data_IF_974811296948
#
_entry.id   IF_974811296948
#
_cell.length_a   1.000
_cell.length_b   1.000
_cell.length_c   1.000
_cell.angle_alpha   90.00
_cell.angle_beta   90.00
_cell.angle_gamma   90.00
#
_symmetry.space_group_name_H-M   'P 1'
#
loop_
_entity.id
_entity.type
_entity.pdbx_description
1 polymer ?
#
# COMPACT_ATOMS: atom_id res chain seq x y z
N UNK A 1 12.66 11.58 -9.60
CA UNK A 1 13.84 11.67 -8.08
C UNK A 1 13.13 10.84 -7.42
N UNK A 2 13.47 9.67 -6.41
CA UNK A 2 12.56 9.21 -5.27
C UNK A 2 12.78 10.10 -3.86
N UNK A 3 11.68 9.97 -3.21
CA UNK A 3 11.33 11.03 -1.87
C UNK A 3 11.98 9.74 -0.91
N UNK A 4 12.92 9.89 0.10
CA UNK A 4 13.20 9.17 1.35
C UNK A 4 12.01 9.29 2.21
N UNK A 5 11.96 8.34 2.97
CA UNK A 5 10.75 8.83 3.91
C UNK A 5 11.38 8.45 5.40
N UNK A 6 12.30 8.83 5.74
CA UNK A 6 12.65 8.30 7.09
C UNK A 6 13.14 6.69 6.90
N UNK A 7 14.37 6.92 7.96
CA UNK A 7 15.12 5.12 7.86
C UNK A 7 15.49 4.77 6.50
N UNK A 8 15.77 5.32 5.56
CA UNK A 8 16.36 5.37 4.25
C UNK A 8 16.09 3.93 3.35
N UNK A 9 14.44 4.55 3.84
CA UNK A 9 13.74 3.86 2.95
C UNK A 9 12.88 4.78 1.53
N UNK A 10 12.57 3.91 0.94
CA UNK A 10 11.74 5.38 -0.37
C UNK A 10 10.66 5.02 -0.36
N UNK A 11 9.68 5.88 -0.80
CA UNK A 11 8.53 5.28 -1.11
C UNK A 11 7.62 4.27 -1.90
N UNK A 12 8.90 4.12 -2.85
CA UNK A 12 8.15 2.76 -3.46
C UNK A 12 8.09 1.46 -2.82
N UNK A 13 9.34 1.59 -1.96
CA UNK A 13 9.60 0.63 -0.82
C UNK A 13 8.65 0.04 -0.10
N UNK A 14 7.79 1.10 0.93
CA UNK A 14 7.41 1.50 1.57
C UNK A 14 5.42 1.07 1.06
N UNK A 15 5.43 1.72 -0.09
CA UNK A 15 4.14 1.04 -0.80
C UNK A 15 4.77 -0.35 -0.93
N UNK A 16 5.38 -1.15 -1.07
CA UNK A 16 5.41 -2.91 -1.42
C UNK A 16 5.58 -3.64 -0.63
N UNK A 17 6.10 -3.13 0.59
CA UNK A 17 5.87 -3.78 2.03
C UNK A 17 4.45 -3.40 2.60
N UNK A 18 3.73 -2.33 2.23
CA UNK A 18 2.10 -1.82 2.65
C UNK A 18 1.23 -2.75 1.82
N UNK A 19 1.44 -3.37 0.29
CA UNK A 19 0.58 -4.10 -0.03
C UNK A 19 0.88 -5.52 0.04
N UNK A 20 2.20 -6.02 0.37
CA UNK A 20 2.78 -7.45 0.79
C UNK A 20 2.01 -7.39 2.02
N UNK A 21 2.23 -6.76 3.40
CA UNK A 21 1.71 -6.81 4.16
C UNK A 21 0.13 -7.20 4.18
N UNK A 22 -0.71 -6.62 3.44
CA UNK A 22 -2.09 -6.90 3.53
C UNK A 22 -2.45 -8.34 2.68
N UNK A 23 -1.51 -8.39 1.42
CA UNK A 23 -1.79 -10.00 0.86
C UNK A 23 -1.17 -10.93 2.17
N UNK A 24 0.06 -10.96 2.78
CA UNK A 24 0.39 -11.96 3.97
C UNK A 24 -1.10 -11.64 4.92
N UNK A 25 -1.10 -10.88 5.19
CA UNK A 25 -2.33 -10.85 6.42
C UNK A 25 -3.45 -11.25 6.06
N UNK A 26 -3.65 -12.07 4.65
CA UNK A 26 -4.81 -12.68 4.19
C UNK A 26 -6.28 -11.64 4.33
N UNK A 27 -6.43 -9.91 3.96
CA UNK A 27 -7.47 -9.48 4.70
C UNK A 27 -8.61 -9.30 3.33
N UNK A 28 -8.11 -9.83 2.14
CA UNK A 28 -9.16 -9.91 0.90
C UNK A 28 -9.58 -11.36 1.17
N UNK A 29 -9.53 -12.24 2.07
CA UNK A 29 -9.71 -13.82 2.00
C UNK A 29 -11.14 -14.02 2.12
N UNK A 30 -11.46 -13.11 3.23
CA UNK A 30 -13.45 -13.30 2.54
C UNK A 30 -14.80 -12.58 2.10
N UNK A 31 -13.61 -11.92 0.75
CA UNK A 31 -14.32 -11.32 -0.05
C UNK A 31 -14.36 -12.67 -1.43
N UNK A 32 -12.88 -13.24 -1.45
CA UNK A 32 -12.95 -14.53 -2.61
C UNK A 32 -13.83 -15.14 -3.24
N UNK A 33 -15.03 -14.99 -1.73
CA UNK A 33 -16.15 -16.01 -3.08
C UNK A 33 -17.19 -15.32 -3.64
N UNK A 34 -17.30 -13.82 -3.27
CA UNK A 34 -18.23 -12.96 -4.00
C UNK A 34 -17.82 -12.65 -5.36
N UNK A 35 -16.99 -13.09 -6.06
CA UNK A 35 -17.25 -12.69 -7.79
C UNK A 35 -16.91 -11.34 -8.01
N UNK A 36 -17.26 -10.32 -6.89
CA UNK A 36 -16.69 -8.90 -6.77
C UNK A 36 -15.14 -8.78 -6.99
N UNK A 37 -14.22 -7.78 -8.00
CA UNK A 37 -12.83 -7.77 -8.18
C UNK A 37 -12.77 -6.52 -6.56
N UNK A 38 -11.66 -7.73 -6.28
CA UNK A 38 -10.65 -6.43 -4.47
C UNK A 38 -9.75 -6.17 -5.51
N UNK A 39 -9.59 -4.78 -4.68
CA UNK A 39 -8.56 -3.80 -4.95
C UNK A 39 -7.98 -3.77 -3.75
N UNK A 40 -6.52 -3.67 -3.43
CA UNK A 40 -5.36 -2.99 -2.58
C UNK A 40 -5.05 -1.94 -2.91
N UNK A 41 -5.01 -1.39 -1.86
CA UNK A 41 -5.14 -0.12 -2.14
C UNK A 41 -3.67 0.11 -0.83
N UNK A 42 -2.42 0.82 -1.40
CA UNK A 42 -1.52 1.53 -0.61
C UNK A 42 -1.42 2.85 -0.23
N UNK A 43 -0.91 3.49 0.52
CA UNK A 43 -1.09 5.03 0.71
C UNK A 43 -0.05 5.09 1.89
N UNK A 44 1.25 6.61 1.02
CA UNK A 44 2.26 6.70 1.63
C UNK A 44 2.01 7.97 2.00
N UNK A 45 1.79 8.54 3.70
CA UNK A 45 1.38 9.89 4.23
C UNK A 45 3.34 10.29 4.11
N UNK A 46 3.23 12.30 4.49
CA UNK A 46 4.09 12.93 4.82
C UNK A 46 3.74 12.87 6.61
N UNK A 47 4.44 12.65 7.31
CA UNK A 47 4.45 12.77 8.57
C UNK A 47 4.58 13.88 9.02
N UNK A 48 5.19 15.15 8.58
CA UNK A 48 4.70 16.57 9.40
C UNK A 48 3.86 16.89 8.53
N UNK A 49 3.92 16.90 6.89
CA UNK A 49 2.80 17.73 6.65
C UNK A 49 1.47 17.08 6.26
N UNK A 50 1.26 16.02 6.84
CA UNK A 50 0.10 15.18 6.59
C UNK A 50 -0.73 15.16 5.39
N UNK A 51 0.10 15.26 4.26
CA UNK A 51 -0.16 15.07 2.81
C UNK A 51 0.03 13.47 2.48
N UNK A 52 -0.77 13.49 1.55
CA UNK A 52 -0.81 11.95 0.97
C UNK A 52 0.29 12.11 -0.63
N UNK A 53 1.60 11.50 0.02
CA UNK A 53 2.59 11.58 -1.02
C UNK A 53 2.32 10.56 -2.42
N UNK A 54 2.17 9.57 -2.30
CA UNK A 54 1.93 8.45 -3.09
C UNK A 54 0.52 7.29 -2.38
N UNK A 55 -0.03 7.22 -3.70
CA UNK A 55 -1.15 6.00 -3.57
C UNK A 55 -1.09 4.87 -4.56
N UNK A 56 -0.77 2.99 -4.34
CA UNK A 56 -0.59 2.02 -4.74
C UNK A 56 -1.89 1.56 -5.22
N UNK A 57 -2.57 1.35 -6.47
CA UNK A 57 -3.45 0.03 -6.44
C UNK A 57 -3.04 -1.37 -7.17
N UNK A 58 -3.54 -2.32 -6.57
CA UNK A 58 -3.27 -3.60 -7.55
C UNK A 58 -4.59 -4.45 -7.52
N UNK A 59 -4.92 -5.36 -8.39
CA UNK A 59 -5.84 -5.67 -8.14
C UNK A 59 -5.43 -7.05 -7.95
N UNK A 60 -6.61 -8.00 -7.04
CA UNK A 60 -6.15 -9.70 -6.07
C UNK A 60 -6.40 -10.31 -7.44
#
# INVERSE_FOLDING_TARGET
EFKVLREGRTVGEILDGAIRQIREKKYADQYRGREEPVHLIGMVFDEEKRELLEMRVEAL
#
